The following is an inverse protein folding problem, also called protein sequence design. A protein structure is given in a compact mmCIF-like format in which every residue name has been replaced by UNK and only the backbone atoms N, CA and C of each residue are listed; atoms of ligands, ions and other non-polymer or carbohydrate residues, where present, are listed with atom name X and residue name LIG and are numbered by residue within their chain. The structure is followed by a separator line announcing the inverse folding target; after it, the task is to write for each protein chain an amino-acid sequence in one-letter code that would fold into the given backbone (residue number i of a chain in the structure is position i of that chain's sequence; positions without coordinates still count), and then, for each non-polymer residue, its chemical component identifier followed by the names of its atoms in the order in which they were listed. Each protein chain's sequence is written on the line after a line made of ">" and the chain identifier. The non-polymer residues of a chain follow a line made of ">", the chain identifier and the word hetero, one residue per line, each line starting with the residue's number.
data_IF_411527552941
#
_entry.id   IF_411527552941
#
_cell.length_a   1.000
_cell.length_b   1.000
_cell.length_c   1.000
_cell.angle_alpha   90.00
_cell.angle_beta   90.00
_cell.angle_gamma   90.00
#
_symmetry.space_group_name_H-M   'P 1'
#
loop_
_entity.id
_entity.type
_entity.pdbx_description
1 polymer ?
#
# COMPACT_ATOMS: atom_id res chain seq x y z
N UNK A 1 -2.15 15.14 -1.72
CA UNK A 1 -0.42 14.51 -1.28
C UNK A 1 -0.71 13.29 -1.70
N UNK A 2 0.78 12.80 -2.84
CA UNK A 2 0.47 11.68 -2.98
C UNK A 2 1.77 10.69 -2.95
N UNK A 3 1.09 9.82 -2.19
CA UNK A 3 1.99 8.59 -1.73
C UNK A 3 2.03 6.74 -2.79
N UNK A 4 3.53 6.56 -2.71
CA UNK A 4 3.33 5.24 -3.49
C UNK A 4 3.79 4.22 -2.48
N UNK A 5 3.07 3.18 -2.14
CA UNK A 5 3.55 2.20 -0.95
C UNK A 5 4.10 1.04 -1.80
N UNK A 6 5.69 0.62 -1.73
CA UNK A 6 6.07 -0.08 -1.97
C UNK A 6 5.90 -1.44 -1.97
N UNK A 7 5.17 -2.82 -2.08
CA UNK A 7 5.72 -3.79 -1.92
C UNK A 7 6.34 -5.08 -2.32
N UNK A 8 7.23 -5.68 -1.72
CA UNK A 8 7.92 -6.53 -2.12
C UNK A 8 8.01 -8.01 -1.31
N UNK A 9 8.45 -8.96 -2.26
CA UNK A 9 8.39 -10.30 -1.76
C UNK A 9 9.11 -10.25 0.00
N UNK A 10 8.09 -10.90 0.60
CA UNK A 10 8.44 -11.22 2.16
C UNK A 10 8.23 -9.93 3.01
N UNK A 11 7.31 -9.06 2.39
CA UNK A 11 7.07 -7.98 3.39
C UNK A 11 6.33 -8.56 4.40
N UNK A 12 6.15 -8.05 5.61
CA UNK A 12 5.03 -8.11 6.67
C UNK A 12 4.42 -7.41 6.35
N UNK A 13 3.09 -8.47 6.46
CA UNK A 13 1.61 -7.62 6.33
C UNK A 13 1.55 -6.85 7.57
N UNK A 14 1.26 -6.96 8.60
CA UNK A 14 1.39 -6.52 10.04
C UNK A 14 1.46 -5.23 10.05
N UNK A 15 3.40 -5.21 9.82
CA UNK A 15 3.84 -4.14 9.67
C UNK A 15 3.39 -2.73 8.43
N UNK A 16 3.02 -3.24 6.99
CA UNK A 16 2.14 -2.95 6.13
C UNK A 16 1.07 -2.41 6.42
N UNK A 17 -0.14 -3.38 7.02
CA UNK A 17 -1.22 -2.97 7.44
C UNK A 17 -1.72 -2.07 8.49
N UNK A 18 -0.23 -1.55 9.41
CA UNK A 18 -0.40 -0.65 10.52
C UNK A 18 -0.22 0.47 10.19
N UNK A 19 0.91 0.58 8.81
CA UNK A 19 1.86 1.85 8.57
C UNK A 19 -0.09 2.77 7.60
N UNK A 20 -0.37 1.42 6.90
CA UNK A 20 -1.55 1.74 6.00
C UNK A 20 -2.54 1.97 6.03
N UNK A 21 -3.06 2.04 7.33
CA UNK A 21 -4.38 2.68 7.86
C UNK A 21 -4.11 3.66 8.77
N UNK A 22 -2.71 3.59 9.45
CA UNK A 22 -2.30 5.00 9.98
C UNK A 22 -2.39 6.25 8.53
N UNK A 23 -1.78 6.21 7.63
CA UNK A 23 -1.40 7.27 6.67
C UNK A 23 -2.72 7.73 6.28
N UNK A 24 -4.08 6.24 5.56
CA UNK A 24 -4.71 6.40 4.90
C UNK A 24 -5.83 6.94 5.91
N UNK A 25 -6.16 7.06 7.27
CA UNK A 25 -7.31 7.52 8.41
C UNK A 25 -6.64 8.94 8.26
N UNK A 26 -5.70 9.68 7.73
CA UNK A 26 -5.19 10.80 7.69
C UNK A 26 -6.37 11.72 6.74
N UNK A 27 -6.73 10.88 5.96
CA UNK A 27 -8.08 11.26 4.69
C UNK A 27 -9.06 10.76 4.90
N UNK A 28 -9.47 9.99 6.29
CA UNK A 28 -10.67 10.31 6.56
C UNK A 28 -11.09 10.93 7.37
N UNK A 29 -10.13 11.18 8.28
CA UNK A 29 -10.28 12.34 9.57
C UNK A 29 -10.36 14.10 8.87
N UNK A 30 -9.93 14.26 7.73
CA UNK A 30 -10.24 15.28 7.29
C UNK A 30 -8.77 16.17 7.11
N UNK A 31 -7.85 15.31 8.04
CA UNK A 31 -6.66 16.37 8.19
C UNK A 31 -6.28 16.53 6.54
N UNK A 32 -5.59 15.65 5.56
CA UNK A 32 -5.36 16.04 4.38
C UNK A 32 -6.44 14.85 3.03
N UNK A 33 -7.40 16.03 2.89
CA UNK A 33 -8.25 15.70 1.88
C UNK A 33 -7.95 15.50 0.43
N UNK A 34 -6.63 16.12 0.13
CA UNK A 34 -6.29 15.48 -1.15
C UNK A 34 -5.18 14.25 -1.13
N UNK A 35 -5.23 13.64 -0.27
CA UNK A 35 -4.46 12.28 -0.09
C UNK A 35 -4.98 11.66 -0.67
N UNK A 36 -3.88 10.77 -1.48
CA UNK A 36 -4.02 9.75 -2.98
C UNK A 36 -2.96 8.83 -2.17
N UNK A 37 -2.92 7.43 -2.52
CA UNK A 37 -2.42 6.59 -2.77
C UNK A 37 -2.62 5.22 -3.79
N UNK A 38 -1.25 5.09 -3.98
CA UNK A 38 -0.97 3.50 -4.92
C UNK A 38 -0.14 2.52 -4.54
N UNK A 39 -0.50 1.27 -4.56
CA UNK A 39 -0.02 0.15 -4.20
C UNK A 39 0.92 -0.27 -5.55
N UNK A 40 2.41 -0.08 -5.12
CA UNK A 40 3.02 -0.12 -5.75
C UNK A 40 4.35 -1.61 -5.83
N UNK A 41 4.71 -2.10 -6.99
CA UNK A 41 5.50 -3.27 -6.47
C UNK A 41 6.26 -3.62 -8.08
N UNK A 42 7.39 -4.55 -7.88
CA UNK A 42 7.97 -4.62 -9.12
C UNK A 42 7.14 -5.89 -10.24
N UNK A 43 6.82 -6.60 -9.40
CA UNK A 43 5.68 -7.61 -9.87
C UNK A 43 4.00 -6.98 -9.61
N UNK A 44 3.11 -7.87 -10.61
CA UNK A 44 1.44 -7.44 -10.40
C UNK A 44 0.86 -7.93 -9.06
N UNK A 45 2.34 -9.02 -8.45
CA UNK A 45 1.61 -9.70 -7.08
C UNK A 45 2.89 -9.97 -6.32
N UNK A 46 2.30 -9.83 -5.48
CA UNK A 46 3.48 -9.94 -4.17
C UNK A 46 3.19 -10.70 -3.26
N UNK A 47 3.86 -11.81 -2.83
CA UNK A 47 3.73 -12.15 -1.50
C UNK A 47 4.14 -12.06 -0.20
N UNK A 48 3.30 -11.78 1.13
CA UNK A 48 4.15 -11.53 2.09
C UNK A 48 4.51 -13.22 2.72
N UNK A 49 5.44 -12.50 3.98
CA UNK A 49 6.21 -13.98 4.68
C UNK A 49 5.41 -15.11 5.24
N UNK A 50 3.74 -14.72 5.34
CA UNK A 50 2.63 -15.94 5.54
C UNK A 50 2.17 -16.28 4.39
N UNK A 51 2.07 -16.29 3.24
CA UNK A 51 1.48 -16.30 2.40
C UNK A 51 0.34 -15.50 1.88
N UNK A 52 0.11 -14.24 2.43
CA UNK A 52 -0.69 -13.77 1.68
C UNK A 52 -0.22 -12.89 0.41
N UNK A 53 -1.32 -12.68 -0.33
CA UNK A 53 -0.67 -12.03 -2.00
C UNK A 53 -1.92 -10.63 -2.03
N UNK A 54 -0.65 -9.81 -2.54
CA UNK A 54 -1.40 -8.00 -2.78
C UNK A 54 -1.02 -8.85 -4.16
N UNK A 55 -2.43 -7.79 -4.52
CA UNK A 55 -2.32 -7.14 -6.40
C UNK A 55 -1.94 -5.81 -6.03
N UNK A 56 -1.01 -5.81 -6.90
CA UNK A 56 -0.55 -4.17 -7.26
C UNK A 56 -1.70 -3.46 -8.38
N UNK A 57 -1.84 -2.19 -8.55
CA UNK A 57 -2.20 -1.47 -8.86
C UNK A 57 -1.15 -1.00 -10.01
N UNK A 58 -0.87 -1.75 -10.97
CA UNK A 58 0.06 -1.43 -12.12
C UNK A 58 -0.72 -0.86 -12.91
N UNK A 59 0.19 0.76 -13.27
CA UNK A 59 -0.46 2.10 -14.03
C UNK A 59 -0.80 1.21 -15.38
N UNK A 60 -1.81 1.12 -16.27
CA UNK A 60 -1.93 0.62 -17.86
C UNK A 60 -0.99 1.80 -18.15
N UNK A 61 0.27 0.92 -18.72
CA UNK A 61 0.83 1.77 -19.89
C UNK A 61 0.17 2.04 -21.14
#
# INVERSE_FOLDING_TARGET
>A
MKIAFILFEQVTSLDFVGFYDGVTRLKSMGFIDELSWDLCGYDEQVNDDRGITYKMNTPAT
#
